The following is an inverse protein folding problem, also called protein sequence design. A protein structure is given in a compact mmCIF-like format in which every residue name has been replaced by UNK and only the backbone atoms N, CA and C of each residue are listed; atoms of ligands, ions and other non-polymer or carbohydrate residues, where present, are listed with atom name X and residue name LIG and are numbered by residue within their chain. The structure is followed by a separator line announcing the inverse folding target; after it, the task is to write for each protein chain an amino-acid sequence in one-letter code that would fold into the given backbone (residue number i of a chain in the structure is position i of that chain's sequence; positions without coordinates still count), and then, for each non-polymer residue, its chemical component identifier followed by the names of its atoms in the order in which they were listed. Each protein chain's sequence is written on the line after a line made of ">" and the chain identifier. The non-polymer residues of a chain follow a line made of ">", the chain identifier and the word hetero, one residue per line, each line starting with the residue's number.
data_IF_366648965752
#
_entry.id   IF_366648965752
#
_cell.length_a   1.000
_cell.length_b   1.000
_cell.length_c   1.000
_cell.angle_alpha   90.00
_cell.angle_beta   90.00
_cell.angle_gamma   90.00
#
_symmetry.space_group_name_H-M   'P 1'
#
loop_
_entity.id
_entity.type
_entity.pdbx_description
1 polymer ?
#
# COMPACT_ATOMS: atom_id res chain seq x y z
N UNK A 1 -8.50 3.85 -12.33
CA UNK A 1 -8.04 2.65 -12.73
C UNK A 1 -9.55 2.33 -13.41
N UNK A 2 -9.77 1.34 -14.54
CA UNK A 2 -11.45 0.67 -14.51
C UNK A 2 -11.93 0.10 -13.90
N UNK A 3 -11.14 -0.62 -12.62
CA UNK A 3 -11.64 -1.27 -11.36
C UNK A 3 -12.18 -0.41 -9.76
N UNK A 4 -11.33 0.59 -10.62
CA UNK A 4 -12.17 1.97 -9.30
C UNK A 4 -13.58 2.25 -9.83
N UNK A 5 -13.46 2.68 -10.74
CA UNK A 5 -14.63 3.21 -11.92
C UNK A 5 -15.65 2.51 -11.45
N UNK A 6 -15.66 0.89 -11.93
CA UNK A 6 -16.59 0.21 -11.65
C UNK A 6 -16.67 -0.28 -10.32
N UNK A 7 -16.28 -0.19 -9.51
CA UNK A 7 -16.60 -0.05 -8.00
C UNK A 7 -16.98 0.71 -7.14
N UNK A 8 -17.40 2.12 -8.25
CA UNK A 8 -17.76 3.33 -7.64
C UNK A 8 -16.67 3.99 -6.19
N UNK A 9 -14.97 3.68 -6.56
CA UNK A 9 -14.45 3.81 -5.54
C UNK A 9 -13.51 4.48 -6.06
N UNK A 10 -12.53 5.30 -4.70
CA UNK A 10 -11.69 5.91 -5.36
C UNK A 10 -10.29 5.16 -5.75
N UNK A 11 -9.06 5.52 -5.87
CA UNK A 11 -8.30 4.54 -6.59
C UNK A 11 -6.99 4.51 -5.46
N UNK A 12 -6.79 5.44 -4.33
CA UNK A 12 -6.83 5.08 -3.50
C UNK A 12 -7.63 3.70 -2.43
N UNK A 13 -8.77 4.01 -2.58
CA UNK A 13 -9.72 3.22 -1.78
C UNK A 13 -9.39 1.71 -2.09
N UNK A 14 -9.22 1.76 -3.57
CA UNK A 14 -9.18 0.13 -4.52
C UNK A 14 -7.35 -0.31 -3.85
N UNK A 15 -6.52 0.42 -3.84
CA UNK A 15 -5.17 -0.11 -3.37
C UNK A 15 -5.31 -0.39 -1.87
N UNK A 16 -5.98 0.23 -1.07
CA UNK A 16 -6.10 -0.25 0.05
C UNK A 16 -6.90 -1.78 0.45
N UNK A 17 -7.79 -1.66 -0.40
CA UNK A 17 -8.88 -3.09 -0.30
C UNK A 17 -8.09 -4.15 -0.85
N UNK A 18 -7.06 -3.60 -2.17
CA UNK A 18 -6.69 -4.77 -2.45
C UNK A 18 -4.58 -5.28 -1.66
N UNK A 19 -4.57 -4.68 -1.25
CA UNK A 19 -3.69 -4.85 0.23
C UNK A 19 -4.07 -5.69 1.30
N UNK A 20 -5.63 -5.10 1.93
CA UNK A 20 -6.58 -6.16 2.73
C UNK A 20 -7.09 -7.48 2.09
N UNK A 21 -7.27 -7.77 1.09
CA UNK A 21 -7.52 -8.89 -0.32
C UNK A 21 -6.62 -9.64 0.09
N UNK A 22 -5.01 -9.67 0.31
CA UNK A 22 -4.14 -10.40 0.33
C UNK A 22 -4.03 -11.41 1.30
N UNK A 23 -4.18 -11.32 2.45
CA UNK A 23 -4.45 -12.24 3.44
C UNK A 23 -5.14 -11.99 4.67
N UNK A 24 -5.74 -12.49 5.94
CA UNK A 24 -6.36 -12.02 7.24
C UNK A 24 -5.07 -11.51 8.17
N UNK A 25 -3.40 -12.16 7.72
CA UNK A 25 -2.31 -11.14 8.18
C UNK A 25 -1.94 -9.68 7.56
N UNK A 26 -2.36 -9.38 6.77
CA UNK A 26 -2.27 -7.95 6.57
C UNK A 26 -2.87 -6.68 6.75
N UNK A 27 -2.09 -6.08 7.67
CA UNK A 27 -2.93 -4.84 8.11
C UNK A 27 -2.80 -3.57 7.25
N UNK A 28 -3.05 -2.91 6.61
CA UNK A 28 -3.05 -1.23 6.35
C UNK A 28 -2.52 -0.61 7.28
N UNK A 29 -1.68 0.41 7.36
CA UNK A 29 -1.64 1.90 8.03
C UNK A 29 -1.58 2.94 7.36
N UNK A 30 -2.18 3.43 6.72
CA UNK A 30 -2.20 4.62 5.63
C UNK A 30 -1.74 5.76 6.85
N UNK A 31 -0.89 6.80 6.36
CA UNK A 31 -1.21 7.88 7.47
C UNK A 31 -1.90 8.87 6.80
N UNK A 32 -2.67 10.24 7.22
CA UNK A 32 -2.84 11.06 7.03
C UNK A 32 -3.12 12.53 7.67
N UNK A 33 -2.82 13.07 7.05
CA UNK A 33 -3.60 14.34 7.91
C UNK A 33 -4.86 15.60 8.07
N UNK A 34 -5.63 14.66 7.13
CA UNK A 34 -6.82 15.16 6.79
C UNK A 34 -7.74 14.23 6.79
N UNK A 35 -9.10 14.58 7.86
CA UNK A 35 -10.28 13.73 8.03
C UNK A 35 -10.53 12.76 7.28
N UNK A 36 -11.48 13.97 6.15
CA UNK A 36 -11.52 13.12 4.92
C UNK A 36 -11.00 11.71 3.92
N UNK A 37 -9.83 12.00 4.53
CA UNK A 37 -8.79 10.82 3.60
C UNK A 37 -8.64 9.78 4.92
N UNK A 38 -9.03 10.22 6.03
CA UNK A 38 -9.58 9.62 7.09
C UNK A 38 -10.22 8.47 6.94
N UNK A 39 -11.70 9.05 6.57
CA UNK A 39 -13.00 8.40 6.47
C UNK A 39 -12.94 7.67 5.12
N UNK A 40 -12.40 8.47 4.34
CA UNK A 40 -12.20 7.39 2.52
C UNK A 40 -11.13 5.74 3.20
N UNK A 41 -10.26 6.15 3.64
CA UNK A 41 -9.16 5.43 4.21
C UNK A 41 -9.79 4.25 4.53
N UNK A 42 -10.43 4.24 5.66
CA UNK A 42 -11.65 3.29 6.56
C UNK A 42 -12.91 2.46 5.65
N UNK A 43 -13.31 3.46 4.85
CA UNK A 43 -14.46 3.32 3.86
C UNK A 43 -13.58 1.92 2.78
N UNK A 44 -12.12 2.13 2.57
CA UNK A 44 -11.66 1.25 1.51
C UNK A 44 -12.00 -0.32 2.04
N UNK A 45 -12.18 -1.16 3.37
CA UNK A 45 -12.39 -2.43 4.14
C UNK A 45 -13.19 -2.73 3.78
N UNK A 46 -14.41 -2.31 2.92
CA UNK A 46 -15.97 -2.21 2.84
C UNK A 46 -15.98 -2.96 1.52
N UNK A 47 -14.87 -2.40 0.53
CA UNK A 47 -14.65 -3.07 -0.94
C UNK A 47 -14.04 -4.47 -0.77
N UNK A 48 -15.21 -5.46 -1.53
CA UNK A 48 -14.61 -6.41 -2.09
C UNK A 48 -14.34 -6.81 -3.03
N UNK A 49 -13.02 -7.30 -3.86
CA UNK A 49 -12.60 -7.36 -4.84
C UNK A 49 -12.75 -9.18 -4.98
N UNK A 50 -13.07 -9.79 -6.19
CA UNK A 50 -13.25 -11.38 -6.80
C UNK A 50 -11.38 -11.09 -7.07
N UNK A 51 -11.21 -12.64 -7.20
CA UNK A 51 -10.21 -13.38 -7.31
C UNK A 51 -9.80 -12.56 -9.02
N UNK A 52 -10.63 -12.14 -9.44
CA UNK A 52 -10.52 -11.85 -11.20
C UNK A 52 -9.62 -10.60 -10.93
N UNK A 53 -10.06 -9.56 -9.85
CA UNK A 53 -9.87 -8.31 -9.89
C UNK A 53 -8.12 -8.06 -9.10
N UNK A 54 -8.20 -9.34 -8.28
CA UNK A 54 -7.27 -8.87 -7.50
C UNK A 54 -6.32 -9.64 -8.62
N UNK A 55 -6.07 -10.30 -9.05
CA UNK A 55 -4.98 -11.09 -10.45
C UNK A 55 -5.06 -9.69 -11.79
N UNK A 56 -6.23 -8.93 -11.87
CA UNK A 56 -6.18 -8.06 -12.57
C UNK A 56 -5.11 -6.82 -12.06
N UNK A 57 -5.65 -6.63 -11.11
CA UNK A 57 -4.62 -5.41 -10.21
C UNK A 57 -3.21 -6.62 -10.42
N UNK A 58 -2.58 -7.00 -9.67
CA UNK A 58 -1.06 -7.90 -9.56
C UNK A 58 -0.53 -7.62 -10.80
N UNK A 59 -0.86 -8.11 -12.32
CA UNK A 59 -0.86 -8.83 -13.66
C UNK A 59 -0.56 -6.64 -13.74
N UNK A 60 -1.15 -6.04 -13.29
CA UNK A 60 -0.97 -4.27 -13.74
C UNK A 60 0.58 -3.86 -12.98
N UNK A 61 0.87 -4.33 -11.48
CA UNK A 61 1.50 -3.95 -10.76
C UNK A 61 3.06 -4.53 -11.15
N UNK A 62 2.85 -5.99 -11.70
CA UNK A 62 3.82 -6.54 -12.02
C UNK A 62 4.40 -6.11 -13.62
N UNK A 63 3.55 -5.55 -14.36
CA UNK A 63 4.01 -5.01 -15.78
C UNK A 63 4.89 -3.51 -15.68
N UNK A 64 4.14 -3.10 -14.54
CA UNK A 64 4.92 -2.26 -14.05
C UNK A 64 6.53 -1.77 -13.78
N UNK A 65 7.08 -1.10 -14.94
CA UNK A 65 8.55 -1.09 -14.74
C UNK A 65 8.94 -0.34 -13.51
N UNK A 66 9.34 -1.03 -12.28
CA UNK A 66 10.10 -0.26 -11.44
C UNK A 66 11.63 -0.19 -11.21
N UNK A 67 12.24 0.70 -11.89
CA UNK A 67 13.75 0.91 -12.17
C UNK A 67 14.18 1.16 -10.52
N UNK A 68 15.08 0.89 -10.26
CA UNK A 68 16.34 0.80 -9.19
C UNK A 68 16.33 0.39 -7.83
N UNK A 69 16.92 0.93 -7.05
CA UNK A 69 16.94 0.26 -5.30
C UNK A 69 15.89 0.95 -4.65
N UNK A 70 15.57 0.39 -3.50
CA UNK A 70 14.84 1.30 -2.63
C UNK A 70 15.53 2.39 -1.60
N UNK A 71 16.64 2.41 -1.87
CA UNK A 71 18.12 3.53 -1.61
C UNK A 71 19.05 3.51 -2.70
N UNK A 72 19.67 4.61 -2.55
CA UNK A 72 20.94 4.40 -3.34
C UNK A 72 21.93 3.42 -2.22
N UNK A 73 22.74 2.81 -3.51
CA UNK A 73 23.88 1.94 -2.80
C UNK A 73 24.76 2.58 -1.95
N UNK A 74 25.21 3.86 -1.85
CA UNK A 74 25.90 5.06 -0.82
C UNK A 74 25.37 4.88 0.87
N UNK A 75 23.80 5.16 0.09
CA UNK A 75 23.12 5.30 1.88
C UNK A 75 22.62 3.62 2.26
N UNK A 76 23.33 2.57 2.07
CA UNK A 76 23.10 1.50 2.58
C UNK A 76 23.30 1.38 3.77
N UNK A 77 24.50 1.83 4.20
CA UNK A 77 25.49 1.89 5.69
C UNK A 77 24.65 2.86 6.76
N UNK A 78 24.01 3.44 6.24
CA UNK A 78 23.62 4.22 7.27
C UNK A 78 22.39 3.68 7.84
N UNK A 79 21.51 2.89 6.88
CA UNK A 79 19.79 2.00 7.17
C UNK A 79 19.96 1.55 8.44
N UNK A 80 21.66 0.80 9.12
CA UNK A 80 21.65 0.05 10.15
C UNK A 80 22.54 0.66 10.95
N UNK A 81 22.30 2.33 11.11
CA UNK A 81 23.66 2.88 11.90
C UNK A 81 22.57 2.61 13.63
N UNK A 82 23.60 2.01 14.45
CA UNK A 82 22.94 1.95 15.82
C UNK A 82 22.43 2.77 16.72
N UNK A 83 21.71 3.14 17.71
CA UNK A 83 21.45 4.10 18.64
C UNK A 83 22.49 4.52 19.32
N UNK A 84 22.86 4.99 20.14
CA UNK A 84 24.16 5.25 21.03
C UNK A 84 23.83 4.73 22.43
N UNK A 85 24.43 3.90 23.04
CA UNK A 85 24.37 3.26 23.92
C UNK A 85 23.69 3.75 25.32
N UNK A 86 22.94 2.95 25.82
CA UNK A 86 22.14 4.24 27.10
C UNK A 86 23.51 4.35 27.79
N UNK A 87 23.18 5.77 28.13
CA UNK A 87 24.34 6.69 29.46
C UNK A 87 23.73 5.83 31.09
N UNK A 88 25.13 4.95 31.53
CA UNK A 88 24.48 4.91 32.97
C UNK A 88 24.16 5.84 33.37
#
# INVERSE_FOLDING_TARGET
>A
TTIAYKKGCSSSQLVLAWILAQGDDFIVIPGTSKIKNLEENIQAAQIKLSKEEIKEIRDACEKADVAGDRYPELMHADLYADSAPKKN
#
